data_IF_743585310490
#
_entry.id   IF_743585310490
#
_cell.length_a   1.000
_cell.length_b   1.000
_cell.length_c   1.000
_cell.angle_alpha   90.00
_cell.angle_beta   90.00
_cell.angle_gamma   90.00
#
_symmetry.space_group_name_H-M   'P 1'
#
loop_
_entity.id
_entity.type
_entity.pdbx_description
1 polymer ?
#
# COMPACT_ATOMS: atom_id res chain seq x y z
N UNK A 1 4.36 -5.49 -9.32
CA UNK A 1 2.97 -6.24 -8.57
C UNK A 1 3.37 -7.51 -9.33
N UNK A 2 3.00 -7.25 -10.54
CA UNK A 2 1.94 -8.50 -11.29
C UNK A 2 2.89 -9.78 -11.09
N UNK A 3 4.26 -9.43 -11.72
CA UNK A 3 4.74 -11.09 -11.98
C UNK A 3 5.08 -11.81 -10.60
N UNK A 4 4.64 -10.88 -9.26
CA UNK A 4 4.71 -11.63 -8.01
C UNK A 4 3.64 -12.65 -7.97
N UNK A 5 2.16 -11.79 -8.39
CA UNK A 5 1.01 -12.60 -8.00
C UNK A 5 0.76 -13.70 -8.91
N UNK A 6 1.59 -13.31 -10.16
CA UNK A 6 1.07 -14.21 -11.29
C UNK A 6 1.69 -15.72 -10.66
N UNK A 7 3.29 -15.20 -10.21
CA UNK A 7 4.30 -16.70 -9.70
C UNK A 7 3.67 -17.36 -8.31
N UNK A 8 2.91 -16.56 -7.61
CA UNK A 8 2.50 -17.20 -6.50
C UNK A 8 0.76 -17.84 -6.80
N UNK A 9 0.24 -17.42 -7.29
CA UNK A 9 -0.86 -18.08 -7.96
C UNK A 9 -0.91 -19.31 -9.27
N UNK A 10 0.41 -19.37 -10.04
CA UNK A 10 0.79 -20.66 -10.50
C UNK A 10 1.33 -21.74 -9.30
N UNK A 11 1.94 -21.09 -8.16
CA UNK A 11 2.53 -22.12 -7.01
C UNK A 11 0.87 -22.86 -6.49
N UNK A 12 0.19 -22.12 -6.06
CA UNK A 12 -1.06 -22.30 -5.40
C UNK A 12 -1.95 -23.46 -6.41
N UNK A 13 -2.23 -22.71 -7.59
CA UNK A 13 -3.19 -23.66 -8.69
C UNK A 13 -2.19 -25.37 -8.41
N UNK A 14 -0.95 -25.26 -8.69
CA UNK A 14 0.08 -26.62 -8.27
C UNK A 14 0.45 -27.12 -6.73
N UNK A 15 0.22 -26.32 -6.26
CA UNK A 15 -0.35 -26.89 -4.65
C UNK A 15 -1.83 -27.38 -4.43
N UNK A 16 -2.78 -26.97 -5.02
CA UNK A 16 -3.98 -27.38 -5.09
C UNK A 16 -4.23 -28.89 -5.88
N UNK A 17 -3.45 -28.36 -7.13
CA UNK A 17 -3.48 -29.78 -7.84
C UNK A 17 -2.59 -30.95 -6.89
N UNK A 18 -1.96 -31.00 -6.48
CA UNK A 18 -1.76 -31.72 -5.65
C UNK A 18 -2.24 -32.21 -4.33
N UNK A 19 -2.96 -31.32 -3.65
CA UNK A 19 -3.51 -31.73 -2.72
C UNK A 19 -5.09 -32.76 -3.09
N UNK A 20 -5.22 -32.22 -4.33
CA UNK A 20 -6.35 -33.18 -4.91
C UNK A 20 -6.19 -34.48 -5.35
N UNK A 21 -4.59 -34.40 -5.69
CA UNK A 21 -4.57 -35.54 -6.57
C UNK A 21 -4.02 -36.46 -4.87
N UNK A 22 -3.10 -36.30 -4.18
CA UNK A 22 -2.46 -37.39 -3.02
C UNK A 22 -3.32 -36.96 -1.85
N UNK A 23 -4.75 -35.46 -1.20
CA UNK A 23 -4.58 -35.90 -0.19
C UNK A 23 -4.18 -34.96 0.79
N UNK A 24 -2.71 -34.21 0.58
CA UNK A 24 -1.90 -33.64 1.35
C UNK A 24 -2.13 -32.50 0.61
N UNK A 25 -2.74 -31.64 2.34
CA UNK A 25 -2.82 -30.18 2.14
C UNK A 25 -1.60 -29.63 2.58
N UNK A 26 -0.44 -29.88 2.79
CA UNK A 26 0.94 -29.40 3.73
C UNK A 26 1.08 -28.09 2.10
N UNK A 27 1.53 -28.73 0.72
CA UNK A 27 1.65 -27.42 0.14
C UNK A 27 1.15 -26.89 -0.43
N UNK A 28 0.03 -26.97 0.08
CA UNK A 28 -1.42 -25.48 -0.35
C UNK A 28 -1.01 -24.83 0.76
N UNK A 29 -1.18 -25.06 2.13
CA UNK A 29 -1.24 -24.81 3.33
C UNK A 29 0.02 -23.51 3.69
N UNK A 30 1.49 -24.12 3.18
CA UNK A 30 2.62 -22.99 3.02
C UNK A 30 2.67 -22.24 1.78
N UNK A 31 2.13 -22.50 0.73
CA UNK A 31 1.83 -21.60 -0.28
C UNK A 31 1.23 -20.74 0.26
N UNK A 32 -0.29 -20.35 0.49
CA UNK A 32 -1.16 -19.43 0.81
C UNK A 32 -0.49 -18.63 2.43
N UNK A 33 -0.07 -19.43 2.98
CA UNK A 33 0.40 -18.66 4.19
C UNK A 33 1.84 -17.95 4.43
N UNK A 34 3.00 -18.47 3.43
CA UNK A 34 4.14 -17.64 2.95
C UNK A 34 4.41 -17.16 1.90
N UNK A 35 3.18 -17.07 0.72
CA UNK A 35 3.04 -16.65 -0.70
C UNK A 35 1.83 -15.54 -0.81
N UNK A 36 0.53 -16.16 -0.76
CA UNK A 36 -0.63 -15.99 -1.33
C UNK A 36 -0.93 -14.75 -0.16
N UNK A 37 -1.03 -15.24 0.99
CA UNK A 37 -1.44 -14.09 2.10
C UNK A 37 -0.72 -13.09 2.13
N UNK A 38 0.83 -13.02 2.12
CA UNK A 38 1.84 -11.74 2.04
C UNK A 38 1.52 -11.02 1.11
N UNK A 39 1.67 -11.86 -0.30
CA UNK A 39 1.04 -11.01 -1.70
C UNK A 39 0.05 -10.17 -1.66
N UNK A 40 -0.91 -10.80 -1.44
CA UNK A 40 -2.19 -10.01 -2.01
C UNK A 40 -2.80 -9.31 -0.43
N UNK A 41 -2.96 -10.04 0.62
CA UNK A 41 -3.38 -9.17 1.69
C UNK A 41 -2.44 -8.01 2.51
N UNK A 42 -1.05 -8.54 2.48
CA UNK A 42 -0.05 -7.88 3.33
C UNK A 42 0.46 -6.62 1.94
N UNK A 43 0.67 -7.56 0.72
CA UNK A 43 1.05 -6.43 -0.15
C UNK A 43 0.18 -5.30 -1.14
N UNK A 44 -0.71 -5.97 -1.56
CA UNK A 44 -1.46 -5.45 -2.51
C UNK A 44 -2.61 -4.99 -2.10
N UNK A 45 -3.16 -5.42 -1.02
CA UNK A 45 -4.04 -4.26 -0.12
C UNK A 45 -3.71 -3.66 0.18
N UNK A 46 -2.42 -3.04 0.78
CA UNK A 46 -2.29 -1.87 1.68
C UNK A 46 -1.51 -0.87 0.71
N UNK A 47 -0.75 -1.54 -0.55
CA UNK A 47 -0.51 -0.53 -1.33
C UNK A 47 -1.92 -0.06 -1.53
N UNK A 48 -3.07 -0.55 -2.21
CA UNK A 48 -4.19 -0.07 -2.98
C UNK A 48 -5.18 0.41 -1.86
N UNK A 49 -5.32 0.35 -0.52
CA UNK A 49 -5.21 1.26 0.76
C UNK A 49 -4.54 2.94 0.65
N UNK A 50 -3.36 2.87 0.53
CA UNK A 50 -2.29 3.56 0.49
C UNK A 50 -3.05 4.63 -0.34
N UNK A 51 -2.40 4.31 -1.96
CA UNK A 51 -3.37 5.02 -3.04
C UNK A 51 -4.59 5.55 -2.56
N UNK A 52 -5.47 4.83 -2.04
CA UNK A 52 -7.06 4.83 -2.13
C UNK A 52 -7.12 6.31 -1.03
N UNK A 53 -6.40 6.29 -0.01
CA UNK A 53 -6.22 7.55 1.10
C UNK A 53 -6.03 8.92 0.50
N UNK A 54 -5.02 8.51 -0.45
CA UNK A 54 -4.54 9.90 -1.01
C UNK A 54 -5.31 10.57 -2.12
N UNK A 55 -5.76 9.25 -3.07
CA UNK A 55 -7.02 9.59 -3.94
C UNK A 55 -8.27 10.64 -2.54
N UNK A 56 -9.03 9.95 -1.75
CA UNK A 56 -9.81 10.42 -0.76
C UNK A 56 -9.91 11.68 -0.53
N UNK A 57 -8.45 12.40 -0.41
CA UNK A 57 -7.59 13.63 0.03
C UNK A 57 -7.71 14.53 -0.96
N UNK A 58 -7.25 14.01 -2.37
CA UNK A 58 -7.22 14.85 -3.15
C UNK A 58 -8.46 15.32 -3.95
N UNK A 59 -9.42 14.02 -4.01
CA UNK A 59 -10.78 14.66 -4.40
C UNK A 59 -11.34 15.73 -3.50
N UNK A 60 -11.17 15.91 -2.48
CA UNK A 60 -11.58 16.85 -1.76
C UNK A 60 -10.59 18.58 -1.88
N UNK A 61 -10.37 18.51 -2.58
CA UNK A 61 -9.02 19.55 -2.84
C UNK A 61 -9.73 20.14 -3.98
N UNK A 62 -10.36 21.42 -3.95
CA UNK A 62 -11.05 21.58 -5.52
C UNK A 62 -9.55 22.46 -6.84
N UNK A 63 -9.12 22.74 -6.09
CA UNK A 63 -7.69 23.31 -7.03
C UNK A 63 -6.81 22.11 -7.71
N UNK A 64 -7.25 20.73 -7.48
CA UNK A 64 -6.66 19.57 -8.00
C UNK A 64 -7.90 19.32 -9.09
N UNK A 65 -7.85 19.58 -10.48
CA UNK A 65 -8.80 19.12 -11.66
C UNK A 65 -8.64 17.89 -12.24
N UNK A 66 -7.48 16.98 -11.71
CA UNK A 66 -7.34 15.56 -12.11
C UNK A 66 -6.52 14.82 -11.75
N UNK A 67 -7.35 13.64 -10.84
CA UNK A 67 -6.19 12.69 -10.68
C UNK A 67 -6.00 11.32 -11.84
N UNK A 68 -4.32 11.16 -12.11
CA UNK A 68 -3.74 10.36 -13.46
C UNK A 68 -3.32 8.95 -12.38
N UNK A 69 -3.37 8.36 -12.79
CA UNK A 69 -2.63 6.87 -12.46
C UNK A 69 -1.51 6.29 -12.98
N UNK A 70 -0.50 6.43 -12.18
CA UNK A 70 1.07 5.84 -13.25
C UNK A 70 0.76 4.31 -12.64
N UNK A 71 0.97 3.87 -13.47
CA UNK A 71 1.33 2.05 -13.57
C UNK A 71 2.56 1.36 -14.06
N UNK A 72 3.53 1.29 -13.34
CA UNK A 72 4.37 0.72 -13.84
C UNK A 72 3.99 -1.35 -13.26
N UNK A 73 5.25 -1.83 -13.76
CA UNK A 73 5.61 -3.20 -13.34
C UNK A 73 5.03 -3.24 -12.14
N UNK A 74 5.96 -2.70 -10.71
CA UNK A 74 5.75 -2.76 -9.70
C UNK A 74 5.12 -1.84 -9.02
N UNK A 75 4.81 -0.72 -9.71
CA UNK A 75 3.93 -0.47 -8.63
C UNK A 75 2.92 0.61 -9.39
N UNK A 76 2.12 0.93 -8.85
CA UNK A 76 0.47 2.05 -9.07
C UNK A 76 0.38 2.73 -8.46
N UNK A 77 0.23 4.27 -8.56
CA UNK A 77 0.71 5.63 -8.02
C UNK A 77 -0.53 6.42 -8.62
N UNK A 78 -0.90 7.37 -7.59
CA UNK A 78 -1.56 8.26 -8.06
C UNK A 78 -1.17 9.74 -8.03
N UNK A 79 -1.37 10.77 -8.80
CA UNK A 79 -0.46 11.82 -9.79
C UNK A 79 -1.48 12.97 -10.03
N UNK A 80 -1.84 13.80 -8.68
CA UNK A 80 -2.64 15.16 -9.11
C UNK A 80 -2.16 15.89 -10.14
N UNK A 81 -2.95 16.35 -10.68
CA UNK A 81 -3.03 17.36 -11.86
C UNK A 81 -3.89 18.59 -11.38
N UNK A 82 -3.14 20.12 -11.16
CA UNK A 82 -3.45 21.05 -10.27
C UNK A 82 -2.57 21.59 -9.46
N UNK A 83 -3.27 22.37 -8.86
CA UNK A 83 -2.09 23.14 -7.76
C UNK A 83 -3.33 22.93 -6.23
N UNK A 84 -1.55 22.85 -5.43
CA UNK A 84 -1.92 22.58 -4.51
C UNK A 84 -1.23 23.79 -3.19
N UNK A 85 -1.67 24.01 -2.52
CA UNK A 85 -1.10 24.71 -1.03
C UNK A 85 0.09 23.95 -0.29
N UNK A 86 1.07 24.03 0.44
CA UNK A 86 1.97 23.39 1.54
C UNK A 86 1.12 22.45 1.97
N UNK A 87 -0.12 23.25 2.96
CA UNK A 87 -0.65 22.39 3.89
C UNK A 87 -0.78 21.42 3.47
N UNK A 88 -1.87 21.71 1.87
CA UNK A 88 -2.99 20.49 1.32
C UNK A 88 -1.31 19.11 0.86
N UNK A 89 -0.75 20.08 0.48
CA UNK A 89 0.78 18.59 -0.11
C UNK A 89 0.88 17.62 1.00
N UNK A 90 1.01 18.37 2.08
CA UNK A 90 1.28 17.88 3.47
C UNK A 90 0.11 16.69 4.24
N UNK A 91 -0.78 17.07 3.74
CA UNK A 91 -2.41 16.65 4.47
C UNK A 91 -2.23 15.30 3.32
N UNK A 92 -2.18 15.51 2.23
CA UNK A 92 -1.99 14.71 0.95
C UNK A 92 -0.63 13.60 0.99
N UNK A 93 0.37 13.87 1.30
CA UNK A 93 1.24 13.31 1.52
C UNK A 93 1.50 11.83 2.72
N UNK A 94 1.05 12.54 4.11
CA UNK A 94 0.32 11.92 4.91
C UNK A 94 -0.95 10.91 4.90
N UNK A 95 -1.91 10.77 4.29
CA UNK A 95 -2.98 10.44 3.94
C UNK A 95 -2.73 8.91 3.70
N UNK A 96 -1.87 8.62 3.08
CA UNK A 96 -1.43 7.27 2.25
C UNK A 96 -0.79 6.16 3.31
N UNK A 97 0.29 6.95 4.20
CA UNK A 97 0.87 6.39 4.92
C UNK A 97 -0.01 5.88 6.46
N UNK A 98 -0.44 7.10 6.92
CA UNK A 98 -1.60 7.51 7.63
C UNK A 98 -2.65 6.21 7.63
N UNK A 99 -2.84 6.05 6.98
CA UNK A 99 -4.31 4.94 6.33
C UNK A 99 -3.58 4.02 7.00
N UNK A 100 -2.58 3.27 5.94
CA UNK A 100 -1.83 2.11 6.23
C UNK A 100 -1.68 1.81 7.91
N UNK A 101 -0.78 3.32 8.29
CA UNK A 101 -0.33 2.47 10.20
C UNK A 101 -1.91 2.85 11.07
N UNK A 102 -2.80 3.10 10.70
CA UNK A 102 -3.90 2.75 11.17
C UNK A 102 -4.91 1.76 10.95
N UNK A 103 -4.45 0.98 9.74
CA UNK A 103 -4.89 -0.43 9.91
C UNK A 103 -4.13 -0.96 10.20
N UNK A 104 -2.70 -1.27 10.46
CA UNK A 104 -2.02 -2.15 10.92
C UNK A 104 -1.78 -1.76 12.27
N UNK A 105 -2.17 -1.10 12.76
CA UNK A 105 -2.30 -0.48 14.43
C UNK A 105 -3.71 -1.14 14.70
N UNK A 106 -4.79 -1.27 14.38
CA UNK A 106 -5.98 -1.64 14.65
C UNK A 106 -6.12 -3.35 14.21
N UNK A 107 -5.27 -4.13 13.42
CA UNK A 107 -4.93 -5.58 12.99
C UNK A 107 -3.52 -6.10 14.02
N UNK A 108 -3.04 -4.97 14.72
CA UNK A 108 -2.10 -5.45 15.84
C UNK A 108 -2.85 -5.34 17.14
N UNK A 109 -3.29 -4.78 17.50
CA UNK A 109 -4.50 -4.37 18.85
C UNK A 109 -4.78 -5.30 18.83
N UNK A 110 -5.93 -5.39 17.86
CA UNK A 110 -7.02 -6.82 18.09
C UNK A 110 -6.02 -7.99 18.28
N UNK A 111 -4.97 -8.45 17.54
CA UNK A 111 -4.69 -9.40 18.21
C UNK A 111 -4.85 -10.43 16.48
N UNK A 112 -5.79 -9.59 15.19
CA UNK A 112 -6.24 -10.75 14.16
C UNK A 112 -5.47 -11.04 13.48
N UNK A 113 -4.09 -10.30 13.31
CA UNK A 113 -3.03 -10.87 12.12
C UNK A 113 -1.58 -10.02 12.59
N UNK A 114 -0.52 -10.66 13.33
CA UNK A 114 0.27 -9.65 13.43
C UNK A 114 1.06 -10.00 11.79
N UNK A 115 1.11 -10.75 11.35
CA UNK A 115 1.98 -10.44 10.00
C UNK A 115 1.53 -9.60 9.10
N UNK A 116 -0.13 -9.86 8.88
CA UNK A 116 -0.50 -8.69 8.20
C UNK A 116 -0.40 -7.58 8.90
N UNK A 117 -0.14 -7.26 9.96
CA UNK A 117 -0.48 -5.99 10.91
C UNK A 117 1.22 -5.15 10.37
N UNK A 118 2.40 -5.94 10.60
CA UNK A 118 3.28 -5.44 9.81
C UNK A 118 3.37 -4.76 8.64
N UNK A 119 2.80 -5.82 7.03
CA UNK A 119 2.61 -4.96 5.98
C UNK A 119 2.46 -3.74 5.92
N UNK A 120 1.23 -3.66 6.61
CA UNK A 120 0.48 -2.48 7.06
C UNK A 120 1.42 -0.68 7.61
N UNK A 121 1.79 -1.10 8.58
CA UNK A 121 2.67 -0.27 9.97
C UNK A 121 4.10 -0.27 8.84
N UNK A 122 4.72 -0.72 8.06
CA UNK A 122 5.67 -0.99 7.73
C UNK A 122 5.57 0.79 6.20
N UNK A 123 4.23 0.94 5.70
CA UNK A 123 4.28 1.98 5.02
C UNK A 123 4.71 3.62 6.00
N UNK A 124 4.75 3.47 7.44
CA UNK A 124 5.53 4.76 7.32
C UNK A 124 6.45 5.00 7.25
N UNK A 125 7.28 4.22 6.83
CA UNK A 125 8.86 4.15 5.84
C UNK A 125 8.97 5.69 4.87
N UNK A 126 7.43 5.37 4.24
CA UNK A 126 7.31 6.65 2.90
C UNK A 126 7.57 7.79 3.35
N UNK A 127 6.97 8.06 4.57
CA UNK A 127 7.07 9.67 5.26
C UNK A 127 8.91 9.91 5.20
N UNK A 128 9.91 8.70 5.15
CA UNK A 128 11.22 9.37 5.03
C UNK A 128 11.48 10.32 3.55
N UNK A 129 12.57 11.26 3.82
CA UNK A 129 12.66 12.21 2.89
C UNK A 129 13.24 11.54 1.32
N UNK A 130 13.43 10.33 1.32
CA UNK A 130 14.05 9.72 -0.04
C UNK A 130 12.86 8.82 -0.71
N UNK A 131 11.42 9.08 -0.16
CA UNK A 131 10.29 8.63 -0.58
C UNK A 131 9.64 9.46 -1.29
N UNK A 132 8.70 8.95 -2.06
CA UNK A 132 7.84 10.47 -2.86
C UNK A 132 6.69 11.63 -1.75
N UNK A 133 6.45 10.43 -0.75
CA UNK A 133 5.43 11.06 0.28
C UNK A 133 6.10 11.86 1.39
N UNK A 134 7.24 11.04 1.86
CA UNK A 134 8.16 12.00 2.80
C UNK A 134 9.12 13.22 1.76
N UNK A 135 9.20 13.01 0.74
CA UNK A 135 10.24 14.37 0.05
C UNK A 135 8.52 15.31 -0.17
N UNK A 136 7.93 14.76 -0.51
CA UNK A 136 6.05 16.10 -0.69
C UNK A 136 6.18 16.56 1.18
N UNK A 137 6.31 16.27 1.82
CA UNK A 137 5.90 16.21 3.39
C UNK A 137 7.01 17.24 3.42
N UNK A 138 8.36 16.83 3.16
CA UNK A 138 9.27 17.94 3.75
C UNK A 138 9.58 19.15 2.73
N UNK A 139 9.44 19.14 1.86
CA UNK A 139 9.72 20.35 0.69
C UNK A 139 7.95 21.23 1.60
N UNK A 140 6.90 20.62 1.84
CA UNK A 140 5.85 21.29 2.10
C UNK A 140 6.13 22.09 4.06
N UNK A 141 6.58 21.37 4.79
CA UNK A 141 7.34 22.09 5.89
C UNK A 141 8.61 22.77 5.42
N UNK A 142 9.07 22.50 4.69
CA UNK A 142 10.38 24.24 4.55
C UNK A 142 9.45 25.06 3.96
N UNK A 143 8.54 24.86 2.79
CA UNK A 143 8.35 26.15 2.47
C UNK A 143 7.43 27.02 3.56
N UNK A 144 6.82 25.97 4.50
CA UNK A 144 5.63 26.61 5.31
C UNK A 144 6.54 27.63 6.29
N UNK A 145 8.13 26.91 6.72
CA UNK A 145 9.19 27.84 7.56
C UNK A 145 9.68 28.77 6.92
N UNK A 146 9.96 29.41 5.46
CA UNK A 146 10.18 30.15 4.67
C UNK A 146 9.21 31.30 4.38
N UNK A 147 8.13 31.40 4.48
CA UNK A 147 6.93 32.13 4.26
C UNK A 147 6.54 32.89 5.75
#
# INVERSE_FOLDING_TARGET
MWPLLAFAGVLLATALVWMAHSGDPVPASLTWMLLIKPAAMGLIASFALHESAHVLVLKRIRTVTHIAIERTVWRTSVIPQGTMTAGQTAVVALAGPGACVTVGALLWISGLDRSLAWWHLMHIVFLMPFFGDGQALWHSVQKALSG
#
